data_IF_014247030422
#
_entry.id   IF_014247030422
#
_cell.length_a   1.000
_cell.length_b   1.000
_cell.length_c   1.000
_cell.angle_alpha   90.00
_cell.angle_beta   90.00
_cell.angle_gamma   90.00
#
_symmetry.space_group_name_H-M   'P 1'
#
loop_
_entity.id
_entity.type
_entity.pdbx_description
1 polymer ?
#
# COMPACT_ATOMS: atom_id res chain seq x y z
N UNK A 1 -3.06 34.75 -6.53
CA UNK A 1 -3.41 34.92 -5.57
C UNK A 1 -3.68 34.71 -3.85
N UNK A 2 -2.59 36.18 -3.46
CA UNK A 2 -1.93 36.58 -2.42
C UNK A 2 -3.15 38.14 -1.99
N UNK A 3 -4.15 38.10 -2.60
CA UNK A 3 -5.13 39.01 -2.55
C UNK A 3 -6.61 38.77 -2.45
N UNK A 4 -7.01 37.66 -2.90
CA UNK A 4 -8.23 37.46 -2.90
C UNK A 4 -9.09 37.23 -1.34
N UNK A 5 -10.13 37.76 -1.63
CA UNK A 5 -10.94 38.27 -0.47
C UNK A 5 -12.00 36.72 -0.06
N UNK A 6 -12.46 36.87 1.58
CA UNK A 6 -13.45 35.94 1.76
C UNK A 6 -14.48 35.53 0.87
N UNK A 7 -15.46 36.79 0.65
CA UNK A 7 -16.21 36.85 -0.41
C UNK A 7 -16.24 36.37 -1.72
N UNK A 8 -14.92 36.63 -2.44
CA UNK A 8 -14.53 36.46 -3.35
C UNK A 8 -14.21 34.54 -3.26
N UNK A 9 -13.96 34.04 -2.84
CA UNK A 9 -13.55 33.05 -2.38
C UNK A 9 -14.93 32.05 -2.16
N UNK A 10 -15.69 32.45 -1.45
CA UNK A 10 -16.75 32.00 -1.55
C UNK A 10 -17.30 31.68 -2.89
N UNK A 11 -17.90 32.85 -3.29
CA UNK A 11 -18.13 33.23 -4.34
C UNK A 11 -17.85 32.28 -5.60
N UNK A 12 -16.37 31.73 -5.54
CA UNK A 12 -15.64 31.12 -6.04
C UNK A 12 -16.11 29.44 -6.13
N UNK A 13 -16.27 29.33 -4.92
CA UNK A 13 -16.40 27.91 -3.98
C UNK A 13 -18.02 27.67 -4.83
N UNK A 14 -18.67 28.37 -4.68
CA UNK A 14 -19.92 28.76 -5.24
C UNK A 14 -20.73 28.41 -6.75
N UNK A 15 -19.54 28.75 -7.42
CA UNK A 15 -19.80 28.90 -8.83
C UNK A 15 -19.33 27.58 -9.47
N UNK A 16 -18.71 26.87 -8.37
CA UNK A 16 -17.24 25.76 -9.27
C UNK A 16 -18.69 24.29 -8.57
N UNK A 17 -19.05 24.90 -7.66
CA UNK A 17 -20.70 24.01 -7.13
C UNK A 17 -21.61 23.68 -7.95
N UNK A 18 -22.25 25.11 -8.26
CA UNK A 18 -23.30 25.49 -9.13
C UNK A 18 -23.28 24.56 -10.40
N UNK A 19 -21.83 25.50 -11.02
CA UNK A 19 -21.42 24.44 -12.47
C UNK A 19 -20.56 23.09 -12.39
N UNK A 20 -21.10 22.80 -11.51
CA UNK A 20 -20.54 20.97 -11.15
C UNK A 20 -19.21 21.08 -11.63
N UNK A 21 -17.87 21.88 -11.88
CA UNK A 21 -16.67 22.06 -11.43
C UNK A 21 -16.22 21.16 -10.61
N UNK A 22 -15.90 19.99 -10.44
CA UNK A 22 -15.46 19.08 -9.60
C UNK A 22 -13.96 19.47 -9.20
N UNK A 23 -13.33 19.68 -10.44
CA UNK A 23 -11.50 20.39 -10.37
C UNK A 23 -11.41 21.30 -10.29
N UNK A 24 -12.56 22.03 -10.14
CA UNK A 24 -11.99 23.67 -9.88
C UNK A 24 -12.27 23.37 -8.03
N UNK A 25 -13.33 23.01 -7.77
CA UNK A 25 -13.84 22.70 -6.75
C UNK A 25 -13.08 22.23 -5.30
N UNK A 26 -12.20 20.91 -6.42
CA UNK A 26 -11.11 20.40 -5.50
C UNK A 26 -10.22 21.23 -5.47
N UNK A 27 -9.57 22.08 -6.42
CA UNK A 27 -8.59 23.13 -6.12
C UNK A 27 -8.63 24.15 -4.91
N UNK A 28 -9.94 24.66 -4.86
CA UNK A 28 -9.90 25.56 -3.86
C UNK A 28 -10.07 25.15 -2.19
N UNK A 29 -10.79 23.30 -2.31
CA UNK A 29 -11.04 22.90 -0.91
C UNK A 29 -9.88 21.78 -0.84
N UNK A 30 -8.42 21.99 -1.97
CA UNK A 30 -7.20 21.23 -1.41
C UNK A 30 -5.92 22.00 -0.70
N UNK A 31 -5.78 21.33 0.29
CA UNK A 31 -4.57 21.54 0.57
C UNK A 31 -3.18 21.98 -0.06
N UNK A 32 -3.16 21.50 -1.42
CA UNK A 32 -2.08 21.77 -1.96
C UNK A 32 -2.41 23.05 -3.03
N UNK A 33 -3.49 23.93 -2.74
CA UNK A 33 -3.64 25.34 -3.57
C UNK A 33 -3.02 26.12 -2.71
N UNK A 34 -2.60 27.19 -3.52
CA UNK A 34 -2.03 28.66 -2.48
C UNK A 34 -2.72 29.00 -1.37
N UNK A 35 -3.70 29.34 -1.86
CA UNK A 35 -5.13 29.51 -0.72
C UNK A 35 -4.89 29.32 0.32
N UNK A 36 -4.61 28.11 0.89
CA UNK A 36 -4.06 27.80 2.58
C UNK A 36 -3.20 28.64 3.00
N UNK A 37 -2.24 29.00 2.05
CA UNK A 37 -1.19 30.23 2.60
C UNK A 37 -1.98 32.03 3.08
N UNK A 38 -3.60 31.99 2.57
CA UNK A 38 -3.86 33.49 3.18
C UNK A 38 -4.24 33.38 4.03
N UNK A 39 -3.57 34.49 4.63
CA UNK A 39 -4.09 35.48 6.05
C UNK A 39 -5.57 35.21 6.28
N UNK A 40 -6.50 35.68 4.97
CA UNK A 40 -7.91 36.16 4.87
C UNK A 40 -8.74 35.05 4.89
N UNK A 41 -8.23 33.90 4.74
CA UNK A 41 -8.42 32.50 4.72
C UNK A 41 -8.70 31.82 5.70
N UNK A 42 -8.13 32.26 6.74
CA UNK A 42 -7.55 31.34 7.94
C UNK A 42 -8.26 32.05 9.10
N UNK A 43 -9.64 31.62 8.88
CA UNK A 43 -10.70 32.16 10.13
C UNK A 43 -10.76 31.42 11.05
N UNK A 44 -11.45 31.96 12.49
CA UNK A 44 -11.72 30.81 13.28
C UNK A 44 -13.08 30.55 13.08
N UNK A 45 -13.83 31.93 12.83
CA UNK A 45 -15.02 31.76 12.78
C UNK A 45 -15.96 31.64 11.33
N UNK A 46 -15.61 31.01 10.53
CA UNK A 46 -15.98 31.97 8.98
C UNK A 46 -17.81 31.29 9.14
N UNK A 47 -18.11 30.43 9.61
CA UNK A 47 -19.45 30.06 9.57
C UNK A 47 -21.04 30.50 9.35
N UNK A 48 -21.22 31.95 9.84
CA UNK A 48 -22.25 32.51 9.80
C UNK A 48 -21.76 33.53 7.78
N UNK A 49 -20.56 33.68 7.70
CA UNK A 49 -19.92 33.86 6.18
C UNK A 49 -20.52 32.81 4.91
N UNK A 50 -20.19 31.49 5.16
CA UNK A 50 -20.31 30.53 4.61
C UNK A 50 -22.14 30.42 4.38
N UNK A 51 -22.27 30.60 5.48
CA UNK A 51 -24.17 30.07 5.49
C UNK A 51 -24.34 31.14 4.69
N UNK A 52 -24.01 32.73 4.53
CA UNK A 52 -24.69 33.27 4.02
C UNK A 52 -24.59 33.31 2.27
N UNK A 53 -24.10 33.02 1.87
CA UNK A 53 -23.54 32.39 0.34
C UNK A 53 -24.24 31.20 0.02
N UNK A 54 -23.59 29.75 0.98
CA UNK A 54 -23.84 28.26 0.21
C UNK A 54 -24.53 28.01 1.11
N UNK A 55 -25.51 26.86 0.35
CA UNK A 55 -26.52 25.62 0.76
C UNK A 55 -25.45 24.46 1.71
N UNK A 56 -26.60 23.94 2.72
CA UNK A 56 -26.04 22.78 3.36
C UNK A 56 -26.19 21.63 2.40
N UNK A 57 -25.19 20.68 2.70
CA UNK A 57 -23.88 20.42 3.29
C UNK A 57 -23.11 21.43 3.28
N UNK A 58 -22.72 22.16 1.88
CA UNK A 58 -21.47 22.68 1.94
C UNK A 58 -20.89 24.10 2.53
N UNK A 59 -22.37 24.78 3.12
CA UNK A 59 -21.86 26.25 4.57
C UNK A 59 -20.74 25.34 5.01
N UNK A 60 -21.06 24.12 5.73
CA UNK A 60 -20.51 23.55 6.60
C UNK A 60 -19.13 22.62 6.81
N UNK A 61 -19.30 22.74 5.34
CA UNK A 61 -17.99 21.74 4.68
C UNK A 61 -16.69 22.59 4.49
N UNK A 62 -16.96 24.17 3.92
CA UNK A 62 -16.28 25.59 3.95
C UNK A 62 -15.82 25.84 4.49
N UNK A 63 -17.00 25.94 6.02
CA UNK A 63 -16.38 26.46 6.75
C UNK A 63 -15.66 25.94 8.15
N UNK A 64 -15.40 24.91 7.68
CA UNK A 64 -14.75 23.03 8.22
C UNK A 64 -13.10 23.66 7.58
N UNK A 65 -13.88 23.51 6.49
CA UNK A 65 -12.22 24.13 5.42
C UNK A 65 -11.66 25.11 5.81
N UNK A 66 -12.08 26.48 6.09
CA UNK A 66 -11.43 27.49 6.18
C UNK A 66 -11.03 27.17 7.89
N UNK A 67 -11.78 26.65 9.07
CA UNK A 67 -10.85 26.76 9.89
C UNK A 67 -9.38 25.65 10.06
N UNK A 68 -9.71 24.63 9.40
CA UNK A 68 -8.76 23.87 9.02
C UNK A 68 -7.81 24.54 8.47
N UNK A 69 -7.94 25.51 7.21
CA UNK A 69 -6.24 26.46 7.21
C UNK A 69 -6.07 27.27 8.51
N UNK A 70 -7.09 27.78 9.43
CA UNK A 70 -6.39 28.32 10.34
C UNK A 70 -5.75 27.31 11.73
N UNK A 71 -6.25 26.06 11.49
CA UNK A 71 -6.01 25.58 12.36
C UNK A 71 -4.07 24.80 11.93
N UNK A 72 -4.05 24.59 10.88
CA UNK A 72 -2.44 24.53 10.21
C UNK A 72 -2.14 25.59 10.43
N UNK A 73 -2.28 26.92 9.90
CA UNK A 73 -1.22 27.99 10.32
C UNK A 73 -0.76 28.50 11.75
N UNK A 74 -1.15 27.91 12.93
CA UNK A 74 -1.28 27.92 14.06
C UNK A 74 -0.24 26.52 14.48
N UNK A 75 -0.29 25.42 13.57
CA UNK A 75 0.75 24.20 14.22
C UNK A 75 -0.16 23.43 14.85
N UNK A 76 -1.72 23.47 14.61
CA UNK A 76 -2.66 22.76 15.27
C UNK A 76 -3.02 21.42 14.47
N UNK A 77 -2.00 20.18 14.21
CA UNK A 77 -2.58 18.84 13.59
C UNK A 77 -3.98 18.24 13.88
N UNK A 78 -3.55 18.63 15.65
CA UNK A 78 -4.82 17.72 16.15
C UNK A 78 -5.83 18.39 15.69
N UNK A 79 -6.29 19.51 15.91
CA UNK A 79 -7.48 20.13 15.62
C UNK A 79 -7.65 20.38 14.05
N UNK A 80 -6.55 20.56 13.06
CA UNK A 80 -6.80 19.98 11.73
C UNK A 80 -7.36 18.84 11.50
N UNK A 81 -6.67 17.95 12.06
CA UNK A 81 -7.96 16.62 11.75
C UNK A 81 -9.14 16.72 12.15
N UNK A 82 -9.25 17.08 12.85
CA UNK A 82 -10.72 17.41 13.44
C UNK A 82 -12.19 17.64 12.40
N UNK A 83 -10.63 19.24 12.25
CA UNK A 83 -11.87 19.87 10.74
C UNK A 83 -12.10 19.58 9.66
N UNK A 84 -10.80 18.40 9.25
CA UNK A 84 -11.01 17.72 7.88
C UNK A 84 -11.72 16.87 7.83
N UNK A 85 -12.03 16.06 9.10
CA UNK A 85 -13.21 15.16 9.33
C UNK A 85 -14.34 15.74 9.06
N UNK A 86 -14.61 16.89 9.64
CA UNK A 86 -15.98 17.28 9.34
C UNK A 86 -16.12 17.54 7.79
N UNK A 87 -15.13 18.30 7.04
CA UNK A 87 -15.00 18.60 5.65
C UNK A 87 -15.42 17.63 4.99
N UNK A 88 -15.14 16.09 5.25
CA UNK A 88 -15.11 14.53 4.40
C UNK A 88 -16.43 13.81 4.87
N UNK A 89 -17.50 14.55 5.95
CA UNK A 89 -18.82 14.19 6.44
C UNK A 89 -19.73 15.03 5.90
N UNK A 90 -19.22 16.29 5.97
CA UNK A 90 -20.84 17.02 5.23
C UNK A 90 -20.38 16.91 3.72
N UNK A 91 -19.58 16.44 3.27
CA UNK A 91 -18.99 15.97 1.61
C UNK A 91 -19.68 15.53 1.37
N UNK A 92 -19.44 14.05 2.23
CA UNK A 92 -19.96 12.60 2.10
C UNK A 92 -22.14 13.21 1.94
N UNK A 93 -22.17 13.66 3.11
CA UNK A 93 -23.81 13.85 3.07
C UNK A 93 -24.07 14.88 1.48
N UNK A 94 -23.35 15.60 1.26
CA UNK A 94 -24.06 15.50 -0.54
C UNK A 94 -23.87 15.13 -1.82
N UNK A 95 -22.26 14.14 -1.43
CA UNK A 95 -22.15 13.68 -2.14
C UNK A 95 -23.10 11.78 -2.32
N UNK A 96 -23.63 11.67 -1.27
CA UNK A 96 -24.64 10.32 -1.34
C UNK A 96 -26.33 11.05 -1.91
N UNK A 97 -26.04 12.72 -2.28
CA UNK A 97 -27.49 12.88 -2.70
C UNK A 97 -27.59 13.13 -4.17
N UNK A 98 -26.35 13.05 -4.58
CA UNK A 98 -25.99 13.46 -6.25
C UNK A 98 -26.72 11.95 -6.67
N UNK A 99 -26.91 12.14 -7.70
CA UNK A 99 -27.56 10.68 -7.99
C UNK A 99 -27.22 10.86 -9.79
N UNK A 100 -26.35 9.61 -10.01
CA UNK A 100 -26.36 9.17 -11.24
C UNK A 100 -25.41 10.48 -11.90
N UNK A 101 -24.10 10.88 -11.31
CA UNK A 101 -23.76 12.18 -11.49
C UNK A 101 -22.35 11.36 -10.73
N UNK A 102 -20.78 11.93 -11.31
CA UNK A 102 -19.80 11.66 -10.62
C UNK A 102 -18.92 13.26 -10.86
N UNK A 103 -19.20 14.11 -10.89
CA UNK A 103 -18.45 15.57 -11.06
C UNK A 103 -17.29 15.97 -9.76
N UNK A 104 -18.70 15.26 -8.46
CA UNK A 104 -17.37 15.91 -7.47
C UNK A 104 -16.55 14.60 -6.86
N UNK A 105 -15.96 13.51 -7.68
CA UNK A 105 -14.90 12.85 -7.70
C UNK A 105 -13.84 13.25 -7.25
N UNK A 106 -13.46 14.51 -8.12
CA UNK A 106 -11.88 15.51 -7.86
C UNK A 106 -12.12 15.62 -6.45
N UNK A 107 -13.09 16.43 -6.34
CA UNK A 107 -13.29 17.06 -4.87
C UNK A 107 -13.33 15.70 -3.60
N UNK A 108 -13.61 14.48 -4.20
CA UNK A 108 -13.54 12.88 -3.02
C UNK A 108 -12.45 13.27 -2.84
N UNK A 109 -11.39 13.33 -4.04
CA UNK A 109 -9.90 12.76 -4.56
C UNK A 109 -9.21 13.70 -3.49
N UNK A 110 -9.34 14.91 -3.33
CA UNK A 110 -9.04 16.14 -2.50
C UNK A 110 -8.93 15.88 -1.16
N UNK A 111 -10.37 15.91 -0.40
CA UNK A 111 -10.72 15.73 0.82
C UNK A 111 -10.40 14.97 1.36
N UNK A 112 -10.30 13.56 0.50
CA UNK A 112 -9.89 12.54 1.42
C UNK A 112 -8.55 11.81 1.54
N UNK A 113 -7.49 12.40 0.44
CA UNK A 113 -5.83 13.29 0.21
C UNK A 113 -5.66 13.57 1.64
N UNK A 114 -6.36 14.58 2.08
CA UNK A 114 -6.11 15.18 2.94
C UNK A 114 -6.23 15.39 4.53
N UNK A 115 -7.20 14.67 4.88
CA UNK A 115 -7.68 13.65 5.63
C UNK A 115 -6.79 12.87 6.30
N UNK A 116 -5.89 11.99 5.37
CA UNK A 116 -5.08 10.56 5.63
C UNK A 116 -3.92 11.70 5.73
N UNK A 117 -3.20 12.41 5.12
CA UNK A 117 -2.32 12.96 5.63
C UNK A 117 -2.57 14.41 6.96
N UNK A 118 -3.53 14.35 7.20
CA UNK A 118 -3.70 15.35 8.62
C UNK A 118 -3.86 14.33 9.57
N UNK A 119 -4.70 12.54 9.41
CA UNK A 119 -4.50 11.81 10.55
C UNK A 119 -2.96 11.63 10.97
N UNK A 120 -2.38 11.51 9.78
CA UNK A 120 -0.77 10.81 10.04
C UNK A 120 0.12 11.79 10.70
N UNK A 121 -0.15 13.58 10.12
CA UNK A 121 0.48 14.97 11.12
C UNK A 121 0.18 14.82 12.21
N UNK A 122 -1.12 14.56 12.74
CA UNK A 122 -1.62 14.36 13.93
C UNK A 122 -1.08 13.30 15.27
N UNK A 123 -1.47 12.50 14.38
CA UNK A 123 -0.62 11.29 14.95
C UNK A 123 0.74 12.16 15.62
N UNK A 124 1.85 12.14 14.76
CA UNK A 124 3.10 12.79 14.83
C UNK A 124 3.37 13.82 15.72
N UNK A 125 2.54 14.64 16.30
CA UNK A 125 2.33 15.70 16.80
C UNK A 125 1.96 15.15 18.32
N UNK A 126 0.93 13.87 18.33
CA UNK A 126 0.88 13.83 19.84
C UNK A 126 1.34 12.75 20.40
N UNK A 127 2.26 12.10 19.48
CA UNK A 127 3.37 10.75 20.05
C UNK A 127 4.48 11.67 20.42
N UNK A 128 5.14 13.19 19.38
CA UNK A 128 6.24 13.68 19.86
C UNK A 128 5.64 14.38 21.35
N UNK A 129 4.33 14.61 22.16
CA UNK A 129 3.80 15.16 23.32
C UNK A 129 3.33 13.86 24.27
N UNK A 130 4.27 12.45 24.31
CA UNK A 130 3.89 11.62 24.65
C UNK A 130 2.37 11.02 24.87
N UNK A 131 1.51 11.32 23.78
CA UNK A 131 0.16 10.88 24.21
C UNK A 131 -0.46 10.37 22.96
N UNK A 132 -1.66 10.10 22.77
CA UNK A 132 -2.21 9.24 21.89
C UNK A 132 -2.32 8.01 21.49
N UNK A 133 -3.01 6.71 21.06
CA UNK A 133 -2.51 6.00 20.78
C UNK A 133 -2.07 5.47 19.43
N UNK A 134 -0.83 4.82 19.38
CA UNK A 134 -0.34 4.54 17.38
C UNK A 134 -1.21 4.04 16.68
N UNK A 135 -1.63 4.24 15.67
CA UNK A 135 -2.27 4.20 14.30
C UNK A 135 -4.35 4.62 14.85
N UNK A 136 -4.17 5.26 16.00
CA UNK A 136 -5.74 5.41 16.13
C UNK A 136 -6.70 6.75 15.54
N UNK A 137 -5.58 7.64 14.59
CA UNK A 137 -6.23 8.77 14.22
C UNK A 137 -6.25 8.01 13.09
N UNK A 138 -5.26 7.39 12.27
CA UNK A 138 -5.46 6.73 10.92
C UNK A 138 -6.56 5.61 10.48
N UNK A 139 -6.95 4.84 11.72
CA UNK A 139 -7.95 4.49 11.94
C UNK A 139 -9.41 5.02 11.81
N UNK A 140 -9.40 6.14 12.87
CA UNK A 140 -10.61 6.91 12.38
C UNK A 140 -10.90 7.52 11.50
N UNK A 141 -10.01 7.68 10.25
CA UNK A 141 -9.96 8.25 8.87
C UNK A 141 -10.30 7.47 8.00
N UNK A 142 -9.97 5.92 8.51
CA UNK A 142 -10.17 4.97 7.54
C UNK A 142 -11.48 5.23 7.43
N UNK A 143 -12.39 5.05 8.26
CA UNK A 143 -13.43 4.80 9.17
C UNK A 143 -14.19 5.96 7.68
N UNK A 144 -13.72 6.98 7.44
CA UNK A 144 -14.28 7.70 7.03
C UNK A 144 -14.59 8.01 5.48
N UNK A 145 -12.89 7.32 5.24
CA UNK A 145 -12.85 6.54 3.99
C UNK A 145 -13.67 5.58 3.19
N UNK A 146 -13.82 4.59 4.09
CA UNK A 146 -14.74 3.72 3.76
C UNK A 146 -15.83 4.02 3.50
N UNK A 147 -16.55 5.01 4.53
CA UNK A 147 -18.25 5.40 4.29
C UNK A 147 -18.14 6.26 2.82
N UNK A 148 -17.17 6.77 2.14
CA UNK A 148 -17.29 7.44 0.65
C UNK A 148 -16.54 6.43 0.32
N UNK A 149 -16.23 5.00 0.24
CA UNK A 149 -15.65 3.62 -0.53
C UNK A 149 -17.24 3.03 -0.80
N UNK A 150 -17.53 2.82 0.48
CA UNK A 150 -19.72 2.44 0.35
C UNK A 150 -20.71 3.15 -0.47
N UNK A 151 -20.58 4.65 -0.62
CA UNK A 151 -21.11 5.30 -1.17
C UNK A 151 -20.68 4.65 -2.96
N UNK A 152 -19.65 5.00 -3.37
CA UNK A 152 -19.10 4.82 -4.72
C UNK A 152 -19.53 3.05 -5.06
N UNK A 153 -19.57 2.35 -4.69
CA UNK A 153 -19.25 0.86 -4.39
C UNK A 153 -20.85 0.48 -4.53
N UNK A 154 -21.68 1.39 -4.00
CA UNK A 154 -23.27 0.86 -4.19
C UNK A 154 -23.69 1.83 -5.36
N UNK A 155 -23.02 2.38 -6.05
CA UNK A 155 -23.58 3.04 -7.30
C UNK A 155 -23.75 2.39 -8.27
N UNK A 156 -24.84 1.13 -8.91
CA UNK A 156 -25.00 0.57 -9.24
C UNK A 156 -25.81 0.96 -10.95
N UNK A 157 -26.46 2.04 -10.74
CA UNK A 157 -28.14 2.76 -11.79
C UNK A 157 -27.50 3.43 -12.41
N UNK A 158 -26.07 4.45 -12.11
CA UNK A 158 -24.93 5.10 -12.84
C UNK A 158 -24.91 4.57 -14.42
N UNK A 159 -24.87 5.00 -15.63
CA UNK A 159 -24.10 4.58 -16.73
C UNK A 159 -22.48 4.43 -16.21
N UNK A 160 -21.51 3.76 -16.76
CA UNK A 160 -20.50 3.40 -16.66
C UNK A 160 -19.81 5.07 -16.41
N UNK A 161 -20.12 5.90 -17.52
CA UNK A 161 -18.90 6.93 -17.59
C UNK A 161 -19.54 8.06 -16.53
N UNK A 162 -20.86 8.01 -16.13
CA UNK A 162 -21.13 8.93 -14.50
C UNK A 162 -21.55 8.22 -13.37
N UNK A 163 -20.92 6.83 -13.37
CA UNK A 163 -20.36 6.20 -12.22
C UNK A 163 -19.49 6.72 -11.08
N UNK A 164 -19.81 7.20 -9.93
CA UNK A 164 -19.37 7.47 -9.29
C UNK A 164 -18.07 5.99 -8.47
N UNK A 165 -18.04 4.82 -9.08
CA UNK A 165 -17.61 3.45 -9.29
C UNK A 165 -16.04 3.74 -9.60
N UNK A 166 -15.60 5.08 -10.42
CA UNK A 166 -14.44 5.47 -10.93
C UNK A 166 -13.65 6.15 -9.66
N UNK A 167 -14.56 6.47 -8.11
CA UNK A 167 -13.74 6.54 -7.39
C UNK A 167 -12.89 5.11 -6.63
N UNK A 168 -13.51 4.38 -6.69
CA UNK A 168 -13.22 3.60 -5.68
C UNK A 168 -11.44 2.76 -5.54
N UNK A 169 -11.12 2.74 -6.92
CA UNK A 169 -9.52 2.56 -6.80
C UNK A 169 -9.00 3.96 -5.78
N UNK A 170 -9.55 5.06 -6.30
CA UNK A 170 -8.55 5.93 -5.96
C UNK A 170 -8.74 5.75 -4.10
N UNK A 171 -9.52 5.76 -3.01
CA UNK A 171 -10.17 5.34 -2.03
C UNK A 171 -9.43 4.19 -1.32
N UNK A 172 -9.81 2.74 -2.18
CA UNK A 172 -8.76 2.01 -2.28
C UNK A 172 -7.32 1.93 -1.76
N UNK A 173 -6.80 2.68 -2.41
CA UNK A 173 -5.48 3.07 -2.74
C UNK A 173 -5.32 3.76 -1.68
N UNK A 174 -5.86 4.97 -0.91
CA UNK A 174 -5.91 5.63 -0.04
C UNK A 174 -5.90 4.65 1.38
N UNK A 175 -6.75 4.02 1.51
CA UNK A 175 -6.70 2.93 2.45
C UNK A 175 -6.16 1.76 2.84
N UNK A 176 -5.31 1.28 1.60
CA UNK A 176 -4.70 0.35 1.50
C UNK A 176 -2.81 1.18 2.47
N UNK A 177 -2.85 2.25 2.30
CA UNK A 177 -1.59 3.30 2.65
C UNK A 177 -1.30 3.13 4.06
N UNK A 178 -2.91 3.37 4.73
CA UNK A 178 -3.36 3.07 5.90
C UNK A 178 -3.24 2.29 6.53
N UNK A 179 -4.06 1.02 6.50
CA UNK A 179 -3.80 -0.23 6.93
C UNK A 179 -2.53 -1.20 6.82
N UNK A 180 -2.10 -0.85 5.70
CA UNK A 180 -0.60 -1.19 6.02
C UNK A 180 0.38 -0.49 6.57
N UNK A 181 0.38 0.85 7.13
CA UNK A 181 0.75 1.55 8.22
C UNK A 181 0.19 0.70 9.92
N UNK A 182 -1.05 0.95 9.98
CA UNK A 182 -1.45 0.52 11.20
C UNK A 182 -1.40 -0.93 11.27
N UNK A 183 -0.80 -1.89 10.53
CA UNK A 183 -1.13 -3.22 10.12
C UNK A 183 -1.97 -4.32 10.17
N UNK A 184 -2.85 -3.72 10.17
CA UNK A 184 -4.29 -4.41 9.76
C UNK A 184 -4.47 -5.02 8.30
N UNK A 185 -3.57 -5.79 7.81
CA UNK A 185 -3.85 -6.31 6.27
C UNK A 185 -5.04 -7.18 6.00
N UNK A 186 -5.69 -7.80 7.11
CA UNK A 186 -6.81 -8.47 6.49
C UNK A 186 -7.92 -7.68 5.77
N UNK A 187 -8.47 -5.85 6.54
CA UNK A 187 -9.09 -5.06 5.60
C UNK A 187 -8.93 -4.76 4.46
N UNK A 188 -7.56 -5.50 3.85
CA UNK A 188 -7.36 -4.96 2.36
C UNK A 188 -8.71 -5.94 1.68
N UNK A 189 -8.77 -7.18 1.90
CA UNK A 189 -9.46 -8.42 1.38
C UNK A 189 -10.88 -7.87 0.99
N UNK A 190 -11.98 -6.89 1.25
CA UNK A 190 -13.05 -6.87 1.09
C UNK A 190 -13.03 -5.60 0.08
N UNK A 191 -11.74 -4.87 0.00
CA UNK A 191 -11.77 -3.85 -0.95
C UNK A 191 -11.11 -4.48 -2.59
N UNK A 192 -9.93 -5.23 -2.49
CA UNK A 192 -9.72 -6.17 -3.54
C UNK A 192 -10.87 -7.02 -4.10
N UNK A 193 -12.04 -7.34 -3.49
CA UNK A 193 -12.70 -7.85 -4.00
C UNK A 193 -13.88 -7.16 -4.89
N UNK A 194 -13.75 -5.98 -3.79
CA UNK A 194 -14.83 -4.87 -4.52
C UNK A 194 -14.41 -4.45 -6.11
N UNK A 195 -12.79 -4.55 -5.98
CA UNK A 195 -12.34 -3.98 -7.46
C UNK A 195 -12.01 -4.72 -8.61
N UNK A 196 -12.20 -5.93 -7.80
CA UNK A 196 -12.03 -7.38 -8.70
C UNK A 196 -13.19 -7.41 -9.68
N UNK A 197 -14.15 -7.38 -8.71
CA UNK A 197 -15.62 -7.60 -8.99
C UNK A 197 -16.53 -6.37 -9.74
N UNK A 198 -15.78 -5.51 -10.15
CA UNK A 198 -16.20 -4.31 -10.91
C UNK A 198 -15.69 -4.36 -12.12
N UNK A 199 -16.81 -3.57 -13.29
CA UNK A 199 -16.35 -3.38 -14.63
C UNK A 199 -15.29 -2.89 -14.94
N UNK A 200 -14.96 -1.58 -14.17
CA UNK A 200 -14.44 -0.85 -14.32
C UNK A 200 -12.93 -1.15 -14.20
N UNK A 201 -12.36 -2.28 -13.52
CA UNK A 201 -11.11 -2.71 -13.21
C UNK A 201 -10.03 -2.43 -14.39
N UNK A 202 -9.98 -2.42 -15.53
CA UNK A 202 -8.86 -2.48 -16.75
C UNK A 202 -8.60 -0.61 -17.09
N UNK A 203 -10.24 0.03 -16.86
CA UNK A 203 -10.24 1.28 -16.85
C UNK A 203 -9.70 2.66 -16.43
N UNK A 204 -9.25 2.57 -15.04
CA UNK A 204 -8.40 3.18 -14.07
C UNK A 204 -7.37 3.18 -14.76
N UNK A 205 -6.52 4.77 -14.72
CA UNK A 205 -5.54 5.31 -14.79
C UNK A 205 -4.75 4.37 -14.39
N UNK A 206 -3.43 4.52 -15.70
CA UNK A 206 -2.12 3.46 -14.96
C UNK A 206 -1.54 3.52 -13.71
N UNK A 207 -1.66 5.43 -12.99
CA UNK A 207 -1.20 5.85 -11.53
C UNK A 207 -1.85 4.80 -10.61
N UNK A 208 -3.04 4.97 -10.74
CA UNK A 208 -3.55 3.98 -9.71
C UNK A 208 -3.53 2.86 -9.84
N UNK A 209 -3.42 2.28 -10.64
CA UNK A 209 -3.34 0.78 -11.36
C UNK A 209 -2.09 0.45 -10.37
N UNK A 210 -1.07 1.05 -10.77
CA UNK A 210 0.52 0.66 -10.51
C UNK A 210 0.38 0.76 -8.58
N UNK A 211 -0.49 1.43 -8.63
CA UNK A 211 -0.42 1.87 -6.96
C UNK A 211 -1.10 0.64 -6.45
N UNK A 212 -2.55 0.34 -6.73
CA UNK A 212 -2.49 -0.84 -6.32
C UNK A 212 -2.45 -2.17 -6.43
N UNK A 213 -2.06 -2.46 -7.52
CA UNK A 213 -0.93 -3.73 -8.27
C UNK A 213 0.17 -3.91 -7.15
N UNK A 214 0.55 -2.56 -6.38
CA UNK A 214 1.98 -2.65 -5.75
C UNK A 214 1.48 -3.35 -4.19
N UNK A 215 0.44 -2.71 -3.82
CA UNK A 215 -0.28 -2.88 -2.69
C UNK A 215 -1.02 -4.75 -2.61
N UNK A 216 -1.83 -5.26 -3.42
CA UNK A 216 -2.59 -6.39 -3.49
C UNK A 216 -1.20 -7.69 -3.56
N UNK A 217 0.16 -6.65 -4.50
CA UNK A 217 1.14 -7.92 -4.36
C UNK A 217 2.09 -8.18 -3.26
N UNK A 218 1.80 -7.29 -2.60
CA UNK A 218 2.56 -6.96 -0.75
C UNK A 218 1.32 -7.85 -0.40
N UNK A 219 0.43 -7.56 -0.21
CA UNK A 219 -0.58 -8.40 0.72
C UNK A 219 -0.84 -9.98 0.03
N UNK A 220 -0.03 -10.08 -0.84
CA UNK A 220 -0.01 -12.03 -1.96
C UNK A 220 1.23 -12.04 -0.98
N UNK A 221 2.44 -11.31 -0.89
CA UNK A 221 3.42 -11.90 -0.66
C UNK A 221 3.86 -11.93 1.23
N UNK A 222 2.79 -11.20 1.75
CA UNK A 222 2.53 -11.58 3.64
C UNK A 222 1.85 -12.75 3.83
N UNK A 223 0.55 -12.92 2.92
CA UNK A 223 0.21 -14.48 2.67
C UNK A 223 0.59 -15.29 1.83
N UNK A 224 1.74 -15.53 1.85
CA UNK A 224 3.14 -16.12 1.10
C UNK A 224 2.11 -16.86 0.03
N UNK A 225 1.58 -16.22 -0.68
CA UNK A 225 0.69 -16.68 -2.18
C UNK A 225 1.76 -15.79 -3.32
N UNK A 226 3.23 -16.87 -3.46
CA UNK A 226 4.58 -15.82 -4.14
C UNK A 226 3.76 -15.60 -5.74
N UNK A 227 3.04 -16.50 -6.14
CA UNK A 227 2.63 -16.55 -8.08
C UNK A 227 1.85 -15.43 -8.23
N UNK A 228 0.50 -14.76 -7.57
CA UNK A 228 -0.12 -13.89 -7.52
C UNK A 228 0.63 -12.22 -7.08
N UNK A 229 1.83 -12.38 -6.18
CA UNK A 229 2.81 -12.02 -5.80
C UNK A 229 3.80 -11.18 -6.90
N UNK A 230 3.90 -12.35 -7.42
CA UNK A 230 4.84 -11.86 -8.27
C UNK A 230 4.24 -10.90 -9.46
N UNK A 231 2.83 -11.74 -10.09
CA UNK A 231 2.30 -10.83 -11.13
C UNK A 231 2.02 -9.15 -10.92
N UNK A 232 1.42 -9.12 -9.54
CA UNK A 232 1.17 -7.39 -9.36
C UNK A 232 2.26 -6.79 -9.38
N UNK A 233 3.51 -7.36 -8.59
CA UNK A 233 4.53 -6.76 -8.18
C UNK A 233 5.37 -6.76 -9.62
N UNK A 234 5.48 -7.52 -10.56
CA UNK A 234 6.33 -6.84 -12.08
C UNK A 234 5.44 -6.63 -12.78
N UNK A 235 3.86 -6.47 -12.86
CA UNK A 235 2.89 -5.48 -13.29
C UNK A 235 3.50 -3.91 -12.48
N UNK A 236 3.10 -3.64 -11.43
CA UNK A 236 3.48 -2.42 -10.64
C UNK A 236 4.85 -2.17 -11.37
N UNK A 237 6.14 -2.81 -11.23
CA UNK A 237 7.27 -2.26 -11.95
C UNK A 237 7.60 -1.75 -13.23
N UNK A 238 6.67 -2.76 -14.09
CA UNK A 238 7.02 -2.65 -15.39
C UNK A 238 6.02 -1.03 -16.31
N UNK A 239 5.10 -0.97 -15.61
CA UNK A 239 3.82 0.15 -15.50
C UNK A 239 4.37 0.97 -15.10
N UNK A 240 4.98 0.96 -13.89
CA UNK A 240 6.05 2.42 -13.03
C UNK A 240 6.33 3.45 -14.07
N UNK A 241 6.22 4.91 -14.11
CA UNK A 241 6.78 6.03 -14.66
C UNK A 241 8.53 5.97 -14.64
N UNK A 242 8.88 5.62 -15.88
CA UNK A 242 10.01 5.44 -15.82
C UNK A 242 11.70 6.89 -15.51
N UNK A 243 10.87 8.04 -15.07
CA UNK A 243 11.31 8.71 -13.81
C UNK A 243 11.14 8.67 -12.50
N UNK A 244 10.33 7.87 -12.01
CA UNK A 244 9.64 7.66 -10.39
C UNK A 244 10.76 6.53 -9.78
N UNK A 245 12.21 6.82 -10.05
CA UNK A 245 13.35 5.89 -9.47
C UNK A 245 12.92 5.12 -7.67
N UNK A 246 12.66 6.29 -6.79
CA UNK A 246 12.26 5.93 -5.46
C UNK A 246 11.17 4.98 -5.60
N UNK A 247 9.57 5.08 -6.17
CA UNK A 247 8.72 3.85 -6.52
C UNK A 247 9.22 2.51 -7.15
N UNK A 248 10.11 2.71 -8.14
CA UNK A 248 10.75 1.88 -8.67
C UNK A 248 11.06 0.65 -8.14
N UNK A 249 12.16 1.59 -7.33
CA UNK A 249 13.20 0.88 -6.13
C UNK A 249 12.11 0.24 -5.11
N UNK A 250 10.91 1.10 -4.30
CA UNK A 250 10.38 0.62 -3.70
C UNK A 250 9.40 -0.67 -4.06
N UNK A 251 9.29 -0.77 -5.39
CA UNK A 251 8.51 -2.22 -6.05
C UNK A 251 10.17 -3.11 -5.47
N UNK A 252 10.50 -3.10 -6.15
CA UNK A 252 12.09 -4.02 -6.04
C UNK A 252 12.32 -4.58 -4.94
N UNK A 253 11.85 -3.61 -3.47
CA UNK A 253 12.92 -4.55 -2.14
C UNK A 253 11.25 -5.48 -2.02
N UNK A 254 10.20 -5.57 -2.83
CA UNK A 254 9.25 -6.16 -2.41
C UNK A 254 9.42 -7.80 -3.77
N UNK A 255 9.21 -6.81 -4.75
CA UNK A 255 9.47 -8.22 -5.88
C UNK A 255 10.76 -8.72 -6.24
N UNK A 256 11.82 -8.50 -5.31
CA UNK A 256 13.35 -9.59 -5.55
C UNK A 256 12.65 -10.68 -4.48
N UNK A 257 12.68 -10.35 -3.02
CA UNK A 257 12.36 -11.77 -2.34
C UNK A 257 11.61 -12.68 -2.92
N UNK A 258 10.72 -12.19 -3.57
CA UNK A 258 8.96 -13.29 -4.50
C UNK A 258 9.66 -13.62 -5.38
N UNK A 259 10.75 -13.09 -6.54
CA UNK A 259 11.44 -13.30 -7.61
C UNK A 259 12.55 -14.84 -7.27
N UNK A 260 13.40 -14.38 -6.06
CA UNK A 260 14.22 -15.60 -5.35
C UNK A 260 13.48 -16.65 -4.86
N UNK A 261 12.14 -16.42 -4.22
CA UNK A 261 11.46 -17.76 -4.15
C UNK A 261 10.76 -18.26 -5.05
N UNK A 262 10.60 -17.91 -6.33
CA UNK A 262 10.50 -18.59 -7.56
C UNK A 262 11.55 -19.26 -8.06
N UNK A 263 12.31 -18.91 -7.68
CA UNK A 263 14.10 -18.95 -8.69
C UNK A 263 14.54 -18.42 -9.39
N UNK A 264 13.77 -17.35 -9.26
CA UNK A 264 14.87 -16.23 -10.07
C UNK A 264 15.67 -15.45 -9.79
N UNK A 265 16.87 -15.88 -10.06
CA UNK A 265 17.81 -14.41 -9.21
C UNK A 265 18.11 -13.14 -9.54
N UNK A 266 18.19 -12.04 -9.10
CA UNK A 266 18.43 -10.84 -10.08
C UNK A 266 19.75 -10.56 -10.31
N UNK A 267 19.52 -9.90 -11.47
CA UNK A 267 21.05 -9.34 -12.13
C UNK A 267 22.07 -8.61 -11.13
N UNK A 268 23.12 -8.54 -10.73
CA UNK A 268 24.24 -7.55 -10.30
C UNK A 268 24.01 -6.21 -10.92
N UNK A 269 23.73 -6.13 -12.02
CA UNK A 269 23.69 -4.57 -12.97
C UNK A 269 22.01 -3.84 -11.97
N UNK A 270 21.10 -4.87 -12.27
CA UNK A 270 19.95 -4.44 -11.68
C UNK A 270 20.19 -3.76 -10.46
N UNK A 271 20.39 -4.93 -9.48
CA UNK A 271 20.86 -4.53 -8.16
C UNK A 271 21.60 -3.10 -7.66
N UNK A 272 22.70 -2.63 -8.78
CA UNK A 272 23.45 -1.84 -8.27
C UNK A 272 22.79 -0.46 -9.02
N UNK A 273 22.01 -0.12 -9.72
CA UNK A 273 20.54 0.41 -10.59
C UNK A 273 19.69 1.37 -9.49
N UNK A 274 19.34 0.60 -8.53
CA UNK A 274 18.52 0.63 -7.94
C UNK A 274 18.76 0.61 -6.48
N UNK A 275 19.64 0.57 -6.03
CA UNK A 275 20.74 1.02 -4.76
C UNK A 275 20.16 -0.15 -3.88
N UNK A 276 20.09 -1.42 -4.45
CA UNK A 276 19.61 -2.73 -4.02
C UNK A 276 20.95 -3.51 -3.35
N UNK A 277 21.85 -3.32 -3.18
CA UNK A 277 23.54 -4.01 -3.09
C UNK A 277 23.16 -5.01 -1.77
N UNK A 278 22.43 -4.75 -0.62
CA UNK A 278 21.59 -5.23 0.57
C UNK A 278 21.93 -6.79 0.06
N UNK A 279 21.18 -7.05 -1.75
CA UNK A 279 20.57 -8.28 -1.89
C UNK A 279 21.79 -9.13 -2.56
N UNK A 280 22.76 -8.71 -2.68
CA UNK A 280 24.00 -9.18 -3.93
C UNK A 280 24.07 -10.14 -2.84
N UNK A 281 24.51 -10.26 -1.36
CA UNK A 281 25.07 -11.63 -0.85
C UNK A 281 24.10 -12.25 -0.62
N UNK A 282 22.71 -12.46 -0.36
CA UNK A 282 21.93 -13.13 -0.47
C UNK A 282 21.58 -13.70 -1.69
N UNK A 283 21.89 -13.16 -2.97
CA UNK A 283 21.39 -13.20 -4.18
C UNK A 283 22.82 -14.31 -4.36
N UNK A 284 23.79 -14.05 -3.91
CA UNK A 284 25.18 -15.03 -3.75
C UNK A 284 24.67 -16.40 -3.10
N UNK A 285 24.47 -16.56 -1.81
CA UNK A 285 24.06 -16.80 -1.35
C UNK A 285 23.09 -18.14 -1.49
N UNK A 286 22.09 -18.16 -2.42
CA UNK A 286 20.76 -18.81 -2.55
C UNK A 286 21.12 -19.58 -3.64
N UNK A 287 21.56 -18.74 -4.85
CA UNK A 287 22.30 -19.46 -6.10
C UNK A 287 23.72 -20.21 -5.77
N UNK A 288 24.47 -20.63 -4.79
CA UNK A 288 25.21 -21.23 -4.28
C UNK A 288 24.81 -22.54 -3.68
N UNK A 289 23.84 -22.18 -2.96
CA UNK A 289 23.46 -23.16 -1.54
C UNK A 289 23.95 -22.67 -0.67
N UNK A 290 24.62 -21.84 -0.39
CA UNK A 290 26.13 -21.55 0.88
C UNK A 290 25.03 -20.80 1.87
N UNK A 291 24.29 -21.73 2.86
CA UNK A 291 23.62 -21.66 3.75
C UNK A 291 24.03 -20.28 4.85
N UNK A 292 25.44 -20.83 5.73
CA UNK A 292 26.66 -19.92 5.98
C UNK A 292 26.52 -18.44 5.44
N UNK A 293 26.84 -17.90 4.01
CA UNK A 293 26.73 -17.14 3.50
C UNK A 293 25.49 -15.89 3.51
N UNK A 294 23.95 -17.36 3.55
CA UNK A 294 23.08 -16.67 3.54
C UNK A 294 22.82 -16.14 5.27
N UNK A 295 23.12 -16.72 5.97
CA UNK A 295 23.10 -16.31 7.69
C UNK A 295 23.31 -14.89 7.98
N UNK A 296 24.91 -15.03 7.02
CA UNK A 296 25.62 -13.83 7.76
C UNK A 296 25.40 -12.58 6.63
N UNK A 297 24.91 -13.08 5.70
CA UNK A 297 24.37 -12.08 4.57
C UNK A 297 22.86 -11.09 5.28
N UNK A 298 21.84 -12.12 6.07
CA UNK A 298 20.76 -11.53 6.40
C UNK A 298 21.11 -10.62 7.78
N UNK A 299 22.22 -11.29 8.61
CA UNK A 299 22.54 -10.77 9.85
C UNK A 299 22.85 -9.31 9.80
N UNK A 300 23.76 -9.19 8.33
CA UNK A 300 24.50 -7.73 8.24
C UNK A 300 23.43 -6.89 7.81
N UNK A 301 22.70 -7.31 7.10
CA UNK A 301 21.53 -6.29 6.57
C UNK A 301 19.77 -6.18 6.94
N UNK A 302 20.32 -6.98 8.32
CA UNK A 302 19.07 -7.73 9.20
C UNK A 302 18.79 -5.82 9.39
N UNK A 303 18.73 -5.18 9.89
CA UNK A 303 18.25 -3.54 10.02
C UNK A 303 17.41 -3.04 9.19
N UNK A 304 18.00 -3.10 7.83
CA UNK A 304 17.70 -2.43 6.32
C UNK A 304 15.86 -3.89 6.31
N UNK A 305 16.49 -4.92 6.49
CA UNK A 305 15.22 -5.94 5.84
C UNK A 305 14.12 -5.80 7.12
N UNK A 306 14.15 -6.02 8.18
CA UNK A 306 13.17 -5.54 9.16
C UNK A 306 12.69 -4.46 9.00
N UNK A 307 13.25 -3.10 8.28
CA UNK A 307 12.71 -2.22 8.14
C UNK A 307 11.79 -2.14 6.92
N UNK A 308 12.49 -2.34 5.85
CA UNK A 308 11.63 -2.78 4.64
C UNK A 308 10.24 -3.96 5.19
N UNK A 309 10.16 -4.61 5.99
CA UNK A 309 9.40 -5.45 6.52
C UNK A 309 9.43 -6.94 5.39
N UNK A 310 10.83 -7.35 5.56
CA UNK A 310 10.48 -8.15 3.94
C UNK A 310 11.78 -9.70 4.84
N UNK A 311 12.26 -8.93 6.08
CA UNK A 311 12.96 -10.06 6.74
C UNK A 311 12.78 -11.74 6.90
N UNK A 312 11.34 -11.65 6.93
CA UNK A 312 11.03 -12.92 7.44
C UNK A 312 10.66 -14.02 6.03
N UNK A 313 10.21 -13.48 4.72
CA UNK A 313 9.97 -13.65 3.53
C UNK A 313 11.90 -14.06 3.18
N UNK A 314 12.35 -13.47 3.50
CA UNK A 314 13.93 -13.43 2.81
C UNK A 314 14.37 -14.86 3.75
N UNK A 315 13.89 -15.29 5.06
CA UNK A 315 14.06 -16.23 5.61
C UNK A 315 13.84 -17.63 5.08
N UNK A 316 12.81 -18.09 4.44
CA UNK A 316 11.97 -18.39 3.30
C UNK A 316 12.95 -19.13 2.39
N UNK A 317 13.78 -18.17 1.98
CA UNK A 317 14.99 -18.55 0.93
C UNK A 317 15.98 -19.60 1.46
N UNK A 318 15.86 -19.83 2.99
CA UNK A 318 16.87 -21.07 3.50
C UNK A 318 16.12 -22.40 2.99
N UNK A 319 15.20 -22.86 2.39
CA UNK A 319 14.36 -23.79 1.94
C UNK A 319 15.10 -24.02 0.28
N UNK A 320 15.21 -22.92 -0.24
CA UNK A 320 15.80 -22.81 -1.57
C UNK A 320 17.28 -23.01 -1.81
N UNK A 321 17.99 -22.59 -0.89
CA UNK A 321 19.14 -22.66 -0.43
C UNK A 321 19.44 -24.14 -0.05
N UNK A 322 18.83 -25.18 1.02
CA UNK A 322 19.32 -26.24 1.25
C UNK A 322 18.58 -27.61 0.19
N UNK A 323 17.79 -26.72 -0.84
CA UNK A 323 17.64 -27.50 -2.26
C UNK A 323 18.51 -27.30 -3.02
N UNK A 324 19.33 -26.01 -3.42
CA UNK A 324 20.63 -26.02 -4.40
C UNK A 324 21.99 -26.71 -4.02
N UNK A 325 22.20 -27.05 -2.49
CA UNK A 325 22.71 -27.46 -1.98
C UNK A 325 22.76 -28.89 -2.01
N UNK A 326 21.88 -29.57 -1.81
CA UNK A 326 21.70 -30.90 -1.97
C UNK A 326 21.47 -31.27 -3.30
N UNK A 327 20.96 -30.18 -4.12
CA UNK A 327 21.55 -30.44 -5.40
C UNK A 327 22.82 -31.07 -6.05
N UNK A 328 24.09 -29.72 -5.38
CA UNK A 328 24.79 -30.12 -5.79
C UNK A 328 25.32 -31.39 -5.48
N UNK A 329 25.45 -31.71 -4.08
CA UNK A 329 25.70 -32.55 -3.55
C UNK A 329 25.43 -34.61 -4.90
N UNK A 330 24.49 -34.26 -4.62
CA UNK A 330 23.77 -35.00 -5.81
C UNK A 330 24.35 -34.70 -7.00
N UNK A 331 24.77 -33.89 -7.56
CA UNK A 331 25.48 -34.07 -8.88
C UNK A 331 26.79 -34.27 -8.80
N UNK A 332 27.48 -33.87 -7.86
CA UNK A 332 28.78 -34.45 -7.05
C UNK A 332 29.02 -36.54 -7.18
N UNK A 333 27.79 -36.71 -6.64
CA UNK A 333 28.03 -37.96 -6.19
C UNK A 333 27.75 -38.64 -7.62
N UNK A 334 27.20 -38.37 -8.50
CA UNK A 334 26.93 -38.92 -9.64
C UNK A 334 26.07 -40.53 -9.44
N UNK A 335 25.45 -41.03 -8.02
CA UNK A 335 24.74 -42.62 -8.00
C UNK A 335 22.95 -42.20 -8.09
N UNK A 336 22.11 -43.03 -8.48
CA UNK A 336 21.60 -42.85 -7.97
C UNK A 336 20.87 -43.48 -5.89
N UNK A 337 22.10 -44.02 -5.71
CA UNK A 337 21.90 -43.72 -4.11
C UNK A 337 22.68 -43.28 -3.43
N UNK A 338 22.18 -42.55 -2.90
CA UNK A 338 22.40 -41.28 -2.23
C UNK A 338 22.53 -41.03 -0.51
N UNK A 339 23.40 -41.19 -0.41
CA UNK A 339 24.11 -41.66 1.29
C UNK A 339 23.53 -40.35 2.03
N UNK A 340 22.72 -40.39 3.45
CA UNK A 340 22.09 -39.49 4.31
C UNK A 340 23.42 -38.79 4.88
N UNK A 341 24.84 -39.21 4.87
CA UNK A 341 26.37 -38.90 5.27
C UNK A 341 26.68 -38.04 4.69
N UNK A 342 27.02 -38.06 2.91
CA UNK A 342 27.16 -37.52 2.10
C UNK A 342 26.65 -35.91 2.54
N UNK A 343 25.83 -35.53 2.79
CA UNK A 343 24.68 -34.35 3.32
C UNK A 343 24.23 -34.10 4.47
N UNK A 344 24.95 -34.87 5.42
CA UNK A 344 25.25 -34.49 6.31
C UNK A 344 26.35 -33.58 6.15
N UNK A 345 27.37 -34.29 5.93
CA UNK A 345 28.78 -33.49 5.68
C UNK A 345 28.63 -32.26 5.09
N UNK A 346 27.51 -32.48 4.01
CA UNK A 346 27.68 -31.16 3.48
C UNK A 346 26.98 -29.74 4.52
N UNK A 347 25.96 -30.26 5.54
CA UNK A 347 25.57 -29.64 6.37
C UNK A 347 26.71 -29.19 7.36
N UNK A 348 27.23 -30.13 7.59
CA UNK A 348 28.48 -29.76 8.79
C UNK A 348 29.56 -28.59 7.80
N UNK A 349 29.77 -28.87 6.64
CA UNK A 349 30.65 -27.93 5.98
C UNK A 349 29.82 -26.15 6.11
N UNK A 350 28.58 -26.42 6.13
CA UNK A 350 27.97 -25.17 6.40
C UNK A 350 27.90 -24.16 7.57
N UNK A 351 28.00 -25.01 8.69
CA UNK A 351 28.01 -24.87 10.06
C UNK A 351 26.36 -24.45 10.74
N UNK A 352 26.01 -25.40 9.88
CA UNK A 352 24.37 -25.84 10.64
C UNK A 352 24.29 -26.66 11.93
N UNK A 353 24.03 -25.36 12.80
CA UNK A 353 24.14 -26.24 14.47
C UNK A 353 23.35 -27.36 14.50
N UNK A 354 23.70 -28.37 15.12
CA UNK A 354 23.05 -29.36 16.18
C UNK A 354 22.59 -30.81 14.82
N UNK A 355 23.01 -30.71 13.47
CA UNK A 355 22.60 -31.67 12.70
C UNK A 355 23.18 -32.74 12.75
N UNK A 356 22.00 -33.99 12.84
CA UNK A 356 22.37 -35.08 12.99
C UNK A 356 22.07 -35.99 11.52
N UNK A 357 21.63 -37.31 11.28
CA UNK A 357 21.16 -37.90 10.14
C UNK A 357 19.47 -37.83 9.95
N UNK A 358 18.96 -37.78 11.48
CA UNK A 358 17.47 -37.69 11.30
C UNK A 358 17.18 -36.09 10.94
N UNK A 359 17.90 -35.21 11.16
CA UNK A 359 17.60 -34.12 10.80
C UNK A 359 17.58 -33.64 9.40
N UNK A 360 18.70 -34.55 8.57
CA UNK A 360 18.73 -34.68 7.60
C UNK A 360 17.42 -35.50 6.82
N UNK A 361 17.12 -35.95 7.06
CA UNK A 361 15.79 -37.14 6.86
C UNK A 361 14.97 -35.95 6.77
N UNK A 362 14.76 -35.38 7.55
CA UNK A 362 13.50 -34.38 7.87
C UNK A 362 13.59 -33.09 6.60
N UNK A 363 15.14 -32.63 6.40
CA UNK A 363 15.28 -31.93 5.64
C UNK A 363 15.00 -32.23 4.41
N UNK A 364 15.04 -33.20 3.78
CA UNK A 364 15.34 -34.18 2.66
C UNK A 364 13.86 -34.15 2.62
N UNK A 365 12.79 -34.78 3.66
CA UNK A 365 11.53 -35.68 3.36
C UNK A 365 10.93 -34.11 2.63
N UNK A 366 11.08 -32.93 3.66
CA UNK A 366 10.53 -31.52 3.62
C UNK A 366 10.70 -31.09 1.79
N UNK A 367 11.71 -31.12 1.69
CA UNK A 367 11.91 -30.65 0.19
C UNK A 367 11.85 -31.61 -1.20
N UNK A 368 11.67 -32.75 -0.29
CA UNK A 368 10.39 -33.80 -1.77
C UNK A 368 9.01 -33.08 -1.46
N UNK A 369 8.66 -33.19 -0.40
CA UNK A 369 7.28 -32.79 -0.30
C UNK A 369 7.18 -31.35 -1.06
N UNK A 370 7.24 -30.51 -0.71
CA UNK A 370 7.57 -29.25 -1.20
C UNK A 370 7.17 -29.45 -3.06
N UNK A 371 8.47 -30.36 -3.20
CA UNK A 371 8.92 -30.31 -4.82
C UNK A 371 7.69 -31.10 -5.63
N UNK A 372 7.15 -32.30 -4.90
CA UNK A 372 5.77 -32.90 -5.22
C UNK A 372 4.71 -32.19 -5.43
N UNK A 373 4.04 -31.93 -6.94
CA UNK A 373 2.94 -31.32 -6.88
C UNK A 373 2.05 -32.37 -6.62
N UNK A 374 1.33 -31.85 -5.58
CA UNK A 374 -0.20 -33.01 -5.07
C UNK A 374 -0.49 -33.96 -6.19
N UNK A 375 -0.46 -35.33 -6.51
CA UNK A 375 -1.24 -35.79 -7.02
C UNK A 375 -2.42 -35.70 -6.67
N UNK A 376 -3.74 -35.79 -7.89
CA UNK A 376 -5.58 -34.83 -7.86
C UNK A 376 -5.44 -36.29 -6.64
N UNK A 377 -6.24 -35.62 -5.66
CA UNK A 377 -6.37 -36.63 -4.79
C UNK A 377 -7.51 -37.94 -5.40
N UNK A 378 -7.07 -38.96 -5.54
CA UNK A 378 -8.08 -39.47 -5.81
C UNK A 378 -9.04 -40.93 -5.00
N UNK A 379 -9.80 -40.11 -4.16
CA UNK A 379 -10.80 -40.42 -3.30
C UNK A 379 -12.13 -39.34 -3.68
N UNK A 380 -12.76 -39.36 -5.05
CA UNK A 380 -13.92 -39.19 -5.00
C UNK A 380 -14.97 -41.32 -4.45
N UNK A 381 -15.04 -41.09 -3.55
CA UNK A 381 -15.87 -42.52 -2.82
C UNK A 381 -16.87 -42.19 -2.04
N UNK A 382 -18.28 -42.11 -2.67
CA UNK A 382 -19.17 -42.08 -1.82
C UNK A 382 -20.08 -40.72 -1.37
#
# INVERSE_FOLDING_TARGET
MAHITINQYLQQVYEAIDNRDGAFCAELLSFKHPHVANPRLQLSSPEEKCQQVLEPPYDEMVAAHLRCTYAVANHDFVEAYKFQTLVVQSFLRAFQSHKEENWALPLMFAVTLDLRIFANNAEQQLQKKGKGQPGEMMEKAAEQLMSCFRVCASDNRAGIEDSKKWGMMFLSNQLFKIYFKINKLHLCKPLIRAIDSSNLKNDYSPAQKVTYRYYVGRKAMFDSDFKPAEECLSYSFHHCHRSSQKNKRMILIYLLPVKMLLGHMPTPQLLKKYDLMQFSDVTKAVSEGNLLLLHNALTKHETFFIRCGIFLILEKLKIITYRNLFKKVYLLLKTHQLPLDAFLVALNMMQVEDVDVDEVQCILANLIYMVSPDPPDPMGVH
#
